data_IF_510770647678
#
_entry.id   IF_510770647678
#
_cell.length_a   1.000
_cell.length_b   1.000
_cell.length_c   1.000
_cell.angle_alpha   90.00
_cell.angle_beta   90.00
_cell.angle_gamma   90.00
#
_symmetry.space_group_name_H-M   'P 1'
#
loop_
_entity.id
_entity.type
_entity.pdbx_description
1 polymer ?
#
# COMPACT_ATOMS: atom_id res chain seq x y z
N UNK A 1 -8.70 -33.00 3.77
CA UNK A 1 -8.49 -31.98 3.86
C UNK A 1 -8.10 -31.60 2.21
N UNK A 2 -9.49 -30.39 2.10
CA UNK A 2 -9.52 -30.33 0.47
C UNK A 2 -7.27 -29.49 0.35
N UNK A 3 -6.91 -29.94 -1.02
CA UNK A 3 -5.67 -29.60 -1.03
C UNK A 3 -5.68 -28.48 -2.13
N UNK A 4 -5.17 -27.41 -1.10
CA UNK A 4 -5.24 -25.82 -1.15
C UNK A 4 -3.95 -25.98 -2.65
N UNK A 5 -4.56 -25.67 -3.79
CA UNK A 5 -3.35 -25.27 -4.55
C UNK A 5 -2.62 -24.10 -4.23
N UNK A 6 -1.21 -24.30 -4.77
CA UNK A 6 -0.01 -22.96 -4.51
C UNK A 6 -0.16 -22.25 -5.36
N UNK A 7 -0.87 -22.17 -6.64
CA UNK A 7 -1.04 -21.60 -7.77
C UNK A 7 -2.20 -20.08 -7.34
N UNK A 8 -3.16 -21.19 -6.75
CA UNK A 8 -4.22 -19.99 -6.20
C UNK A 8 -3.83 -19.05 -4.92
N UNK A 9 -2.79 -20.20 -4.54
CA UNK A 9 -2.55 -18.97 -3.14
C UNK A 9 -1.44 -17.92 -3.06
N UNK A 10 -0.73 -18.50 -4.58
CA UNK A 10 0.24 -17.40 -4.80
C UNK A 10 -0.55 -15.45 -5.45
N UNK A 11 -1.19 -16.60 -6.34
CA UNK A 11 -2.31 -15.31 -7.14
C UNK A 11 -2.76 -14.65 -6.06
N UNK A 12 -3.50 -14.89 -5.28
CA UNK A 12 -4.12 -14.34 -3.82
C UNK A 12 -3.32 -14.13 -2.92
N UNK A 13 -1.87 -14.11 -3.50
CA UNK A 13 -0.98 -13.11 -2.20
C UNK A 13 -0.44 -11.87 -3.03
N UNK A 14 -0.89 -11.82 -4.38
CA UNK A 14 -0.62 -10.21 -4.86
C UNK A 14 -1.18 -9.20 -3.53
N UNK A 15 -2.38 -9.38 -3.07
CA UNK A 15 -2.61 -8.61 -2.09
C UNK A 15 -2.55 -9.26 -0.58
N UNK A 16 -1.53 -8.27 0.16
CA UNK A 16 -0.99 -8.92 0.87
C UNK A 16 -2.31 -9.54 2.27
N UNK A 17 -2.11 -10.63 2.81
CA UNK A 17 -2.98 -11.06 3.68
C UNK A 17 -4.20 -12.16 2.72
N UNK A 18 -4.52 -11.68 1.64
CA UNK A 18 -5.74 -13.01 1.04
C UNK A 18 -4.85 -14.36 0.50
N UNK A 19 -4.01 -13.94 0.28
CA UNK A 19 -3.31 -15.76 0.59
C UNK A 19 -2.75 -16.63 1.75
N UNK A 20 -2.95 -15.86 2.98
CA UNK A 20 -2.67 -16.26 3.90
C UNK A 20 -4.23 -16.73 4.81
N UNK A 21 -5.12 -15.92 4.17
CA UNK A 21 -6.50 -16.17 4.49
C UNK A 21 -7.13 -17.62 3.71
N UNK A 22 -6.93 -17.96 2.27
CA UNK A 22 -6.40 -18.63 1.79
C UNK A 22 -5.94 -20.07 2.26
N UNK A 23 -4.73 -20.05 3.29
CA UNK A 23 -4.23 -20.78 3.82
C UNK A 23 -4.52 -21.28 5.17
N UNK A 24 -6.03 -20.81 5.37
CA UNK A 24 -6.45 -20.94 7.04
C UNK A 24 -5.74 -20.04 7.95
N UNK A 25 -4.61 -19.28 7.88
CA UNK A 25 -4.00 -18.15 8.71
C UNK A 25 -4.91 -17.70 8.99
N UNK A 26 -5.88 -17.54 9.47
CA UNK A 26 -7.33 -16.39 9.52
C UNK A 26 -6.37 -15.06 10.28
N UNK A 27 -5.39 -15.15 11.38
CA UNK A 27 -5.05 -14.00 12.14
C UNK A 27 -3.96 -13.28 11.18
N UNK A 28 -2.98 -14.06 10.55
CA UNK A 28 -2.29 -13.58 9.72
C UNK A 28 -2.82 -12.55 8.28
N UNK A 29 -3.66 -13.05 8.07
CA UNK A 29 -4.51 -12.91 6.72
C UNK A 29 -5.15 -11.38 7.12
N UNK A 30 -5.77 -11.56 8.55
CA UNK A 30 -6.56 -10.13 8.87
C UNK A 30 -5.47 -9.40 8.89
N UNK A 31 -4.23 -9.35 10.10
CA UNK A 31 -3.69 -8.41 10.19
C UNK A 31 -2.85 -7.70 8.97
N UNK A 32 -2.27 -8.61 7.79
CA UNK A 32 -2.06 -8.24 6.79
C UNK A 32 -3.06 -7.20 6.05
N UNK A 33 -4.04 -7.93 6.30
CA UNK A 33 -4.89 -7.18 5.20
C UNK A 33 -5.57 -5.65 5.72
N UNK A 34 -5.23 -5.67 7.17
CA UNK A 34 -5.81 -4.76 7.85
C UNK A 34 -4.71 -3.25 7.62
N UNK A 35 -3.34 -3.64 7.91
CA UNK A 35 -2.46 -2.82 7.25
C UNK A 35 -2.12 -2.42 5.73
N UNK A 36 -2.69 -2.89 5.20
CA UNK A 36 -2.67 -2.94 3.70
C UNK A 36 -4.12 -1.74 3.35
N UNK A 37 -5.01 -2.00 3.92
CA UNK A 37 -6.16 -1.22 3.90
C UNK A 37 -5.46 0.32 4.95
N UNK A 38 -4.93 0.29 5.81
CA UNK A 38 -4.84 2.04 6.32
C UNK A 38 -3.47 1.97 5.46
N UNK A 39 -3.06 1.84 5.09
CA UNK A 39 -1.78 1.63 3.79
C UNK A 39 -2.08 2.33 2.49
N UNK A 40 -3.63 1.84 2.02
CA UNK A 40 -4.00 2.40 0.87
C UNK A 40 -4.84 3.68 1.23
N UNK A 41 -5.79 3.65 2.11
CA UNK A 41 -6.37 5.05 2.55
C UNK A 41 -4.92 5.90 2.89
N UNK A 42 -4.32 6.15 3.62
CA UNK A 42 -3.02 6.79 4.06
C UNK A 42 -2.01 7.29 2.69
N UNK A 43 -1.80 6.37 1.63
CA UNK A 43 -1.68 6.93 0.25
C UNK A 43 -2.32 7.67 -0.55
N UNK A 44 -3.62 7.18 -0.50
CA UNK A 44 -5.27 8.06 -1.35
C UNK A 44 -4.86 9.63 -0.93
N UNK A 45 -5.22 9.42 0.41
CA UNK A 45 -4.95 10.80 1.29
C UNK A 45 -4.34 11.61 1.51
N UNK A 46 -2.87 10.87 1.73
CA UNK A 46 -1.84 11.86 2.10
C UNK A 46 -0.45 12.00 1.52
N UNK A 47 -0.20 10.60 0.98
CA UNK A 47 0.90 10.35 0.31
C UNK A 47 1.05 10.60 -1.36
N UNK A 48 0.13 10.57 -1.95
CA UNK A 48 -0.40 10.83 -3.40
C UNK A 48 -0.38 12.18 -3.79
N UNK A 49 -0.76 13.20 -3.00
CA UNK A 49 -0.56 14.43 -3.34
C UNK A 49 0.82 14.96 -3.13
N UNK A 50 1.76 14.10 -2.16
CA UNK A 50 3.03 14.41 -2.08
C UNK A 50 3.76 13.96 -3.10
N UNK A 51 3.69 12.75 -3.85
CA UNK A 51 4.24 12.36 -5.15
C UNK A 51 3.93 13.10 -6.23
N UNK A 52 2.78 13.86 -6.20
CA UNK A 52 2.72 14.73 -7.31
C UNK A 52 3.56 15.92 -7.31
N UNK A 53 3.74 16.63 -6.09
CA UNK A 53 4.95 17.40 -5.55
C UNK A 53 5.66 16.88 -5.78
N UNK A 54 6.65 16.08 -5.91
CA UNK A 54 7.51 15.65 -6.32
C UNK A 54 7.83 15.92 -7.92
N UNK A 55 6.65 15.23 -8.14
CA UNK A 55 6.96 15.38 -10.08
C UNK A 55 7.13 17.14 -10.62
N UNK A 56 6.52 17.86 -10.02
CA UNK A 56 6.22 19.44 -10.18
C UNK A 56 7.38 19.88 -9.51
N UNK A 57 8.34 19.61 -8.87
CA UNK A 57 9.75 20.21 -8.59
C UNK A 57 10.10 21.35 -9.47
N UNK A 58 10.14 22.58 -9.13
CA UNK A 58 10.70 23.83 -9.47
C UNK A 58 9.85 24.13 -10.27
N UNK A 59 8.28 23.74 -10.71
CA UNK A 59 7.61 24.36 -11.62
C UNK A 59 7.44 25.75 -11.39
N UNK A 60 6.80 25.91 -10.29
CA UNK A 60 7.28 27.84 -9.41
C UNK A 60 8.27 27.83 -8.55
N UNK A 61 8.87 28.75 -8.81
CA UNK A 61 9.72 29.26 -8.38
C UNK A 61 9.80 29.85 -6.89
N UNK A 62 10.26 29.52 -5.67
CA UNK A 62 9.80 29.47 -4.32
C UNK A 62 8.90 29.05 -3.47
N UNK A 63 7.96 28.30 -4.42
CA UNK A 63 6.78 27.55 -4.18
C UNK A 63 7.05 25.82 -4.04
N UNK A 64 7.53 25.65 -5.51
CA UNK A 64 7.91 23.71 -5.33
C UNK A 64 9.26 24.21 -5.30
N UNK A 65 9.47 23.47 -3.24
CA UNK A 65 10.90 23.05 -2.86
C UNK A 65 10.72 21.77 -2.13
N UNK A 66 11.77 20.95 -2.19
CA UNK A 66 11.36 19.94 -1.66
C UNK A 66 11.52 19.90 -0.42
N UNK A 67 11.77 20.96 0.27
CA UNK A 67 12.37 21.56 1.61
C UNK A 67 10.67 21.59 2.16
N UNK A 68 9.14 21.90 1.51
CA UNK A 68 8.04 22.07 1.73
C UNK A 68 7.71 20.72 1.66
N UNK A 69 8.20 19.60 0.92
CA UNK A 69 7.62 17.98 0.88
C UNK A 69 7.93 16.99 2.42
N UNK A 70 9.00 17.77 2.84
CA UNK A 70 9.63 17.10 4.27
C UNK A 70 9.41 17.56 5.40
N UNK A 71 9.02 18.42 5.29
CA UNK A 71 8.44 19.59 6.58
C UNK A 71 7.11 19.33 7.14
N UNK A 72 6.34 19.23 6.18
CA UNK A 72 4.86 19.34 6.23
C UNK A 72 4.16 18.02 6.70
#
# INVERSE_FOLDING_TARGET
MEKQQPRNAALLSIIPGLGQIYNKQKAKGFILLGVTVLFVLYFLTLASPELSNLITLGEKTGRDNSLFILIR
#
